data_IF_708542646853
#
_entry.id   IF_708542646853
#
_cell.length_a   1.000
_cell.length_b   1.000
_cell.length_c   1.000
_cell.angle_alpha   90.00
_cell.angle_beta   90.00
_cell.angle_gamma   90.00
#
_symmetry.space_group_name_H-M   'P 1'
#
loop_
_entity.id
_entity.type
_entity.pdbx_description
1 polymer ?
#
# COMPACT_ATOMS: atom_id res chain seq x y z
N UNK A 1 20.96 20.83 -10.92
CA UNK A 1 20.20 20.03 -11.62
C UNK A 1 20.29 18.95 -12.67
N UNK A 2 20.08 17.63 -12.43
CA UNK A 2 21.23 16.49 -13.20
C UNK A 2 20.68 16.67 -15.02
N UNK A 3 21.35 16.40 -15.58
CA UNK A 3 20.94 16.21 -17.27
C UNK A 3 20.16 15.09 -17.67
N UNK A 4 20.17 13.82 -16.95
CA UNK A 4 19.28 13.01 -17.53
C UNK A 4 17.70 12.87 -17.06
N UNK A 5 17.42 13.69 -16.12
CA UNK A 5 15.95 14.07 -16.09
C UNK A 5 15.45 14.39 -16.86
N UNK A 6 16.24 15.43 -17.57
CA UNK A 6 15.54 16.32 -18.86
C UNK A 6 15.82 15.87 -20.23
N UNK A 7 17.05 14.81 -19.86
CA UNK A 7 16.68 13.77 -21.53
C UNK A 7 15.64 12.89 -21.67
N UNK A 8 15.15 12.52 -20.59
CA UNK A 8 14.29 11.38 -20.19
C UNK A 8 12.93 11.68 -20.28
N UNK A 9 12.52 13.11 -19.53
CA UNK A 9 11.54 13.73 -20.16
C UNK A 9 11.36 14.45 -21.97
N UNK A 10 12.08 14.19 -22.50
CA UNK A 10 12.10 14.76 -23.98
C UNK A 10 12.46 13.31 -24.81
N UNK A 11 11.67 12.23 -23.98
CA UNK A 11 11.85 11.55 -25.31
C UNK A 11 9.92 11.29 -25.59
N UNK A 12 9.94 11.39 -26.55
CA UNK A 12 8.27 11.45 -27.14
C UNK A 12 7.55 10.68 -26.70
N UNK A 13 7.53 9.43 -26.41
CA UNK A 13 6.87 7.94 -26.24
C UNK A 13 7.29 7.78 -24.94
N UNK A 14 7.36 9.03 -23.87
CA UNK A 14 7.98 8.82 -22.05
C UNK A 14 6.25 8.45 -21.80
N UNK A 15 5.87 7.62 -21.74
CA UNK A 15 5.08 7.07 -20.60
C UNK A 15 5.22 6.51 -19.51
N UNK A 16 4.38 7.45 -18.33
CA UNK A 16 5.12 6.63 -17.11
C UNK A 16 4.24 5.23 -16.72
N UNK A 17 5.48 4.31 -16.95
CA UNK A 17 5.06 2.90 -16.67
C UNK A 17 3.83 2.30 -15.65
N UNK A 18 3.72 3.95 -14.70
CA UNK A 18 2.99 3.70 -13.42
C UNK A 18 1.57 4.72 -13.60
N UNK A 19 0.79 4.56 -15.23
CA UNK A 19 -0.25 4.81 -15.28
C UNK A 19 -1.66 3.24 -14.78
N UNK A 20 -2.46 3.97 -14.24
CA UNK A 20 -3.45 2.68 -14.17
C UNK A 20 -4.61 2.18 -15.33
N UNK A 21 -5.74 1.67 -15.31
CA UNK A 21 -6.93 1.25 -16.11
C UNK A 21 -7.60 2.31 -16.42
N UNK A 22 -7.70 3.62 -15.68
CA UNK A 22 -8.57 4.56 -15.69
C UNK A 22 -7.51 5.63 -16.76
N UNK A 23 -5.74 5.64 -16.60
CA UNK A 23 -5.07 6.67 -17.41
C UNK A 23 -5.05 7.60 -16.22
N UNK A 24 -5.17 7.03 -14.79
CA UNK A 24 -4.25 7.65 -13.99
C UNK A 24 -3.02 7.63 -13.34
N UNK A 25 -2.04 8.57 -13.18
CA UNK A 25 -0.60 8.47 -12.99
C UNK A 25 -0.59 9.24 -11.32
N UNK A 26 0.02 8.51 -10.72
CA UNK A 26 0.26 9.71 -9.17
C UNK A 26 1.33 10.36 -9.34
N UNK A 27 1.01 11.74 -9.12
CA UNK A 27 2.16 12.70 -9.43
C UNK A 27 2.75 12.99 -8.22
N UNK A 28 3.99 13.51 -8.57
CA UNK A 28 4.91 14.28 -7.14
C UNK A 28 5.77 15.02 -8.01
N UNK A 29 5.93 16.25 -7.48
CA UNK A 29 6.42 17.43 -7.67
C UNK A 29 7.90 17.01 -7.76
N UNK A 30 8.21 15.97 -7.05
CA UNK A 30 10.05 15.44 -7.73
C UNK A 30 9.91 13.93 -7.95
N UNK A 31 9.32 13.52 -8.71
CA UNK A 31 9.22 12.03 -9.66
C UNK A 31 10.38 12.26 -10.17
N UNK A 32 12.14 13.16 -9.72
CA UNK A 32 13.04 12.71 -10.26
C UNK A 32 13.61 11.13 -10.33
N UNK A 33 13.04 10.55 -9.72
CA UNK A 33 13.32 9.45 -8.97
C UNK A 33 14.22 8.46 -10.09
N UNK A 34 15.48 8.39 -10.65
CA UNK A 34 16.51 8.14 -11.42
C UNK A 34 15.77 6.84 -11.69
N UNK A 35 15.48 5.96 -10.77
CA UNK A 35 14.70 4.06 -10.94
C UNK A 35 13.51 4.61 -12.62
N UNK A 36 12.98 5.12 -12.16
CA UNK A 36 11.64 5.87 -13.09
C UNK A 36 11.92 5.95 -14.55
N UNK A 37 13.13 6.72 -14.46
CA UNK A 37 13.96 7.34 -15.42
C UNK A 37 14.10 6.37 -16.45
N UNK A 38 15.23 5.51 -15.75
CA UNK A 38 15.81 4.36 -16.03
C UNK A 38 15.60 3.43 -16.73
N UNK A 39 13.86 2.58 -15.62
CA UNK A 39 13.32 2.01 -16.41
C UNK A 39 12.24 2.17 -17.68
N UNK A 40 12.17 3.65 -17.67
CA UNK A 40 11.79 3.94 -18.90
C UNK A 40 12.18 4.13 -20.02
N UNK A 41 13.52 4.34 -19.69
CA UNK A 41 14.70 4.11 -20.98
C UNK A 41 15.45 3.18 -21.39
N UNK A 42 15.68 1.98 -20.32
CA UNK A 42 16.03 0.84 -20.71
C UNK A 42 14.92 -0.20 -20.59
N UNK A 43 14.32 -0.68 -21.77
CA UNK A 43 13.21 -1.58 -22.14
C UNK A 43 13.32 -2.42 -21.66
N UNK A 44 14.62 -2.95 -21.61
CA UNK A 44 15.08 -4.61 -21.50
C UNK A 44 15.79 -4.55 -19.98
N UNK A 45 15.48 -3.67 -19.30
CA UNK A 45 15.99 -4.10 -17.56
C UNK A 45 15.12 -4.67 -16.99
N UNK A 46 15.04 -5.56 -16.21
CA UNK A 46 13.96 -5.90 -14.88
C UNK A 46 14.17 -5.12 -14.18
N UNK A 47 13.06 -5.06 -14.10
CA UNK A 47 12.99 -4.49 -12.40
C UNK A 47 13.05 -5.46 -11.10
N UNK A 48 14.09 -4.95 -10.03
CA UNK A 48 14.26 -5.08 -8.89
C UNK A 48 13.27 -5.21 -8.14
N UNK A 49 12.20 -5.82 -7.94
CA UNK A 49 11.30 -5.35 -6.68
C UNK A 49 11.84 -5.53 -5.54
N UNK A 50 11.59 -5.22 -4.12
CA UNK A 50 11.83 -5.32 -2.51
C UNK A 50 11.37 -6.29 -2.47
N UNK A 51 11.90 -7.47 -1.49
CA UNK A 51 11.16 -8.27 -0.83
C UNK A 51 9.49 -8.54 -0.48
N UNK A 52 8.91 -6.83 0.01
CA UNK A 52 7.55 -6.69 0.26
C UNK A 52 6.79 -7.13 -0.73
N UNK A 53 7.42 -6.48 -1.82
CA UNK A 53 6.78 -6.04 -3.24
C UNK A 53 6.51 -7.48 -3.79
N UNK A 54 7.80 -7.90 -3.63
CA UNK A 54 7.68 -9.46 -4.21
C UNK A 54 6.56 -10.29 -2.98
N UNK A 55 6.42 -10.23 -2.06
CA UNK A 55 5.72 -10.90 -1.23
C UNK A 55 4.24 -10.71 -1.84
N UNK A 56 3.96 -9.46 -1.99
CA UNK A 56 2.52 -8.62 -2.23
C UNK A 56 2.27 -9.41 -3.58
N UNK A 57 3.38 -9.44 -4.48
CA UNK A 57 2.85 -9.93 -5.60
C UNK A 57 2.22 -11.94 -5.62
N UNK A 58 3.31 -12.22 -4.62
CA UNK A 58 3.26 -13.73 -5.11
C UNK A 58 1.95 -14.25 -4.17
N UNK A 59 1.21 -13.20 -3.25
CA UNK A 59 0.52 -13.09 -2.83
C UNK A 59 -1.21 -13.53 -3.18
N UNK A 60 -1.11 -11.87 -4.24
CA UNK A 60 -1.70 -11.67 -5.35
C UNK A 60 -1.79 -12.80 -6.43
N UNK A 61 -0.80 -12.84 -6.53
CA UNK A 61 -1.22 -14.34 -8.28
C UNK A 61 -1.87 -15.74 -7.56
N UNK A 62 -1.43 -15.80 -6.11
CA UNK A 62 -1.78 -16.96 -5.64
C UNK A 62 -3.54 -16.78 -5.45
N UNK A 63 -3.83 -15.40 -5.24
CA UNK A 63 -5.05 -15.40 -4.98
C UNK A 63 -6.17 -15.16 -5.89
N UNK A 64 -5.46 -14.59 -7.13
CA UNK A 64 -6.12 -14.72 -8.50
C UNK A 64 -6.15 -16.08 -8.91
N UNK A 65 -4.92 -16.61 -8.65
CA UNK A 65 -5.17 -18.27 -9.50
C UNK A 65 -6.22 -18.72 -8.21
N UNK A 66 -6.47 -19.13 -7.39
CA UNK A 66 -7.18 -19.38 -6.70
C UNK A 66 -8.72 -19.25 -6.75
N UNK A 67 -8.87 -18.01 -6.77
CA UNK A 67 -10.43 -17.35 -7.01
C UNK A 67 -10.20 -16.06 -7.61
N UNK A 68 -10.42 -16.13 -8.87
CA UNK A 68 -10.19 -15.23 -10.10
C UNK A 68 -11.57 -14.04 -9.88
N UNK A 69 -12.64 -14.61 -9.35
CA UNK A 69 -13.67 -13.34 -8.81
C UNK A 69 -13.87 -12.49 -8.00
N UNK A 70 -12.07 -12.93 -7.20
CA UNK A 70 -12.25 -12.30 -6.07
C UNK A 70 -11.64 -10.36 -6.79
N UNK A 71 -11.81 -9.78 -5.89
CA UNK A 71 -11.37 -8.16 -5.75
C UNK A 71 -10.52 -7.92 -4.43
N UNK A 72 -9.28 -7.51 -4.46
CA UNK A 72 -8.26 -7.38 -3.69
C UNK A 72 -7.82 -5.34 -3.68
N UNK A 73 -7.79 -5.32 -2.35
CA UNK A 73 -7.05 -4.28 -2.11
C UNK A 73 -5.77 -4.33 -1.27
N UNK A 74 -4.86 -3.20 -1.93
CA UNK A 74 -3.90 -3.45 -1.13
C UNK A 74 -3.26 -1.95 -0.45
N UNK A 75 -3.22 -2.07 0.97
CA UNK A 75 -2.84 -0.99 0.90
C UNK A 75 -1.63 -0.77 1.06
N UNK A 76 -0.98 0.80 1.34
CA UNK A 76 0.34 1.09 1.07
C UNK A 76 0.53 2.57 1.21
N UNK A 77 1.33 2.73 2.31
CA UNK A 77 1.98 4.71 2.34
C UNK A 77 2.52 5.12 1.63
N UNK A 78 3.08 4.51 0.98
CA UNK A 78 4.46 5.27 -0.19
C UNK A 78 4.19 5.37 -1.56
N UNK A 79 3.90 6.54 -2.09
CA UNK A 79 3.40 6.55 -3.44
C UNK A 79 4.30 6.00 -4.00
N UNK A 80 5.65 5.64 -3.94
CA UNK A 80 6.71 4.87 -5.39
C UNK A 80 6.66 3.75 -4.78
N UNK A 81 6.28 3.13 -3.76
CA UNK A 81 6.05 1.98 -3.61
C UNK A 81 5.19 1.44 -3.95
N UNK A 82 3.67 2.16 -4.39
CA UNK A 82 2.77 1.76 -5.22
C UNK A 82 2.58 2.00 -6.86
N UNK A 83 3.73 3.25 -7.02
CA UNK A 83 4.33 3.16 -8.40
C UNK A 83 4.80 1.91 -9.19
N UNK A 84 5.93 1.39 -8.31
CA UNK A 84 6.21 0.55 -8.69
C UNK A 84 5.30 -1.27 -8.39
N UNK A 85 4.77 -1.32 -7.27
CA UNK A 85 3.93 -2.45 -8.02
C UNK A 85 3.11 -2.32 -8.64
N UNK A 86 1.97 -1.20 -8.97
CA UNK A 86 1.25 -0.85 -10.32
C UNK A 86 2.26 -1.54 -11.29
N UNK A 87 3.52 -0.86 -11.95
CA UNK A 87 4.22 -1.52 -12.74
C UNK A 87 4.63 -3.33 -13.08
N UNK A 88 4.56 -3.95 -11.51
CA UNK A 88 4.53 -5.45 -11.70
C UNK A 88 3.31 -5.65 -12.35
N UNK A 89 2.18 -5.48 -11.77
CA UNK A 89 0.93 -5.52 -12.07
C UNK A 89 0.56 -5.22 -13.75
N UNK A 90 0.66 -4.30 -14.38
CA UNK A 90 1.21 -4.16 -15.49
C UNK A 90 1.85 -5.51 -16.37
N UNK A 91 3.08 -5.35 -16.14
CA UNK A 91 3.40 -6.41 -16.43
C UNK A 91 2.68 -7.70 -16.66
N UNK A 92 2.11 -8.44 -15.63
CA UNK A 92 1.23 -9.61 -14.91
C UNK A 92 -0.14 -9.36 -15.83
N UNK A 93 -0.09 -8.12 -16.67
CA UNK A 93 -1.42 -7.96 -16.85
C UNK A 93 -2.83 -7.41 -16.22
N UNK A 94 -2.38 -7.75 -15.37
CA UNK A 94 -3.95 -7.89 -13.81
C UNK A 94 -4.34 -6.56 -13.77
N UNK A 95 -4.94 -6.04 -14.10
CA UNK A 95 -6.06 -4.68 -14.53
C UNK A 95 -6.10 -3.86 -12.90
N UNK A 96 -5.84 -2.57 -12.41
CA UNK A 96 -6.04 -2.30 -11.53
C UNK A 96 -5.87 -0.28 -11.76
N UNK A 97 -6.45 -0.20 -10.31
CA UNK A 97 -6.79 1.34 -10.31
C UNK A 97 -6.11 2.38 -8.80
N UNK A 98 -5.68 3.64 -9.32
CA UNK A 98 -5.04 3.85 -7.71
C UNK A 98 -6.14 4.67 -6.94
N UNK A 99 -6.03 4.59 -6.09
CA UNK A 99 -6.73 5.43 -4.87
C UNK A 99 -5.60 6.52 -3.67
N UNK A 100 -5.12 7.83 -4.28
CA UNK A 100 -4.58 8.09 -2.42
C UNK A 100 -5.14 9.67 -2.39
N UNK A 101 -5.20 10.22 -1.36
CA UNK A 101 -5.51 11.12 -0.81
C UNK A 101 -4.85 12.55 -1.90
N UNK A 102 -3.83 12.44 -2.48
CA UNK A 102 -3.81 13.84 -3.29
C UNK A 102 -4.43 14.15 -4.89
N UNK A 103 -5.07 12.82 -5.19
CA UNK A 103 -5.65 12.45 -6.29
C UNK A 103 -7.03 13.49 -6.22
N UNK A 104 -7.34 14.06 -7.38
CA UNK A 104 -8.73 15.07 -7.65
C UNK A 104 -9.68 14.15 -7.49
N UNK A 105 -11.21 14.43 -7.08
CA UNK A 105 -12.29 14.10 -6.59
C UNK A 105 -12.60 13.46 -7.71
N UNK A 106 -12.87 13.72 -9.33
CA UNK A 106 -13.11 13.05 -10.32
C UNK A 106 -12.67 11.79 -10.70
N UNK A 107 -11.13 11.40 -10.30
CA UNK A 107 -10.56 10.60 -10.64
C UNK A 107 -10.89 9.34 -9.69
N UNK A 108 -10.93 10.14 -8.17
CA UNK A 108 -11.19 9.35 -7.11
C UNK A 108 -12.75 8.56 -6.80
N UNK A 109 -13.82 9.10 -7.91
CA UNK A 109 -15.32 9.01 -8.32
C UNK A 109 -14.69 7.66 -9.10
N UNK A 110 -13.96 7.98 -10.56
CA UNK A 110 -13.71 6.98 -11.27
C UNK A 110 -13.40 5.82 -11.34
N UNK A 111 -12.14 5.92 -9.73
CA UNK A 111 -11.30 4.39 -9.40
C UNK A 111 -12.19 3.48 -8.68
N UNK A 112 -13.10 3.96 -7.75
CA UNK A 112 -14.03 3.43 -7.08
C UNK A 112 -14.95 3.36 -7.95
N UNK A 113 -15.80 3.87 -9.38
CA UNK A 113 -16.55 3.22 -10.22
C UNK A 113 -15.87 2.06 -10.81
N UNK A 114 -14.72 2.45 -11.41
CA UNK A 114 -14.10 0.77 -11.93
C UNK A 114 -14.29 0.14 -10.84
N UNK A 115 -13.46 -0.10 -9.96
CA UNK A 115 -13.74 -1.15 -8.88
C UNK A 115 -14.54 -1.33 -8.56
N UNK A 116 -15.82 -1.02 -8.88
CA UNK A 116 -17.00 -2.07 -8.30
C UNK A 116 -17.28 -2.32 -9.18
N UNK A 117 -17.58 -1.62 -10.79
CA UNK A 117 -18.32 -2.40 -11.80
C UNK A 117 -17.38 -3.11 -12.56
N UNK A 118 -16.57 -2.78 -13.19
CA UNK A 118 -15.62 -3.26 -13.60
C UNK A 118 -14.91 -5.02 -12.97
N UNK A 119 -15.09 -5.99 -14.07
CA UNK A 119 -14.38 -7.66 -13.77
C UNK A 119 -13.13 -7.46 -14.28
N UNK A 120 -12.91 -6.71 -15.11
CA UNK A 120 -11.41 -6.68 -15.46
C UNK A 120 -10.41 -5.75 -14.48
N UNK A 121 -10.74 -4.87 -13.56
CA UNK A 121 -9.91 -4.32 -12.45
C UNK A 121 -9.90 -5.24 -11.22
N UNK A 122 -9.34 -5.59 -11.04
CA UNK A 122 -9.15 -6.35 -9.79
C UNK A 122 -8.67 -6.46 -8.63
N UNK A 123 -7.40 -5.17 -9.14
CA UNK A 123 -6.50 -4.45 -7.41
C UNK A 123 -7.25 -2.93 -7.64
N UNK A 124 -7.51 -2.73 -6.30
CA UNK A 124 -7.19 -1.59 -5.53
C UNK A 124 -6.11 -1.11 -4.92
N UNK A 125 -5.10 0.19 -5.30
CA UNK A 125 -4.21 0.32 -4.73
C UNK A 125 -4.54 1.47 -3.89
N UNK A 126 -4.55 1.36 -2.70
CA UNK A 126 -4.71 2.73 -2.08
C UNK A 126 -3.91 3.32 -0.83
N UNK A 127 -3.75 4.50 -0.41
CA UNK A 127 -3.43 4.91 0.32
C UNK A 127 -3.48 4.60 1.84
N UNK A 128 -2.93 3.85 2.70
CA UNK A 128 -3.21 3.48 4.01
C UNK A 128 -4.32 4.44 4.71
N UNK A 129 -3.56 5.95 4.51
CA UNK A 129 -4.21 7.09 5.39
C UNK A 129 -5.24 7.45 5.10
N UNK A 130 -5.36 7.07 3.32
CA UNK A 130 -6.99 7.43 3.07
C UNK A 130 -8.26 6.55 3.48
N UNK A 131 -7.80 5.68 4.24
CA UNK A 131 -8.54 4.40 4.93
C UNK A 131 -9.79 5.36 6.18
N UNK A 132 -9.44 6.33 6.67
CA UNK A 132 -10.13 7.04 7.06
C UNK A 132 -11.64 7.88 6.22
N UNK A 133 -11.44 7.93 4.91
CA UNK A 133 -12.48 8.10 3.65
C UNK A 133 -13.59 7.10 4.05
N UNK A 134 -15.14 7.38 4.27
CA UNK A 134 -15.76 6.95 4.22
C UNK A 134 -15.97 6.25 2.76
N UNK A 135 -15.26 5.01 2.54
CA UNK A 135 -15.47 4.80 1.33
C UNK A 135 -16.20 3.07 1.31
N UNK A 136 -17.42 2.90 0.69
CA UNK A 136 -18.12 1.50 0.87
C UNK A 136 -17.66 0.50 -0.06
N UNK A 137 -16.36 -0.54 -0.31
CA UNK A 137 -15.72 -1.07 -0.78
C UNK A 137 -15.97 -2.98 -0.53
N UNK A 138 -17.50 -2.96 -0.29
CA UNK A 138 -17.72 -4.07 -0.44
C UNK A 138 -17.48 -4.92 -1.70
N UNK A 139 -17.22 -4.50 -2.75
CA UNK A 139 -16.79 -5.42 -3.43
C UNK A 139 -15.43 -6.31 -3.61
N UNK A 140 -14.68 -5.95 -2.84
CA UNK A 140 -13.71 -6.35 -2.62
C UNK A 140 -13.53 -7.55 -0.75
N UNK A 141 -13.09 -8.70 -1.19
CA UNK A 141 -13.24 -9.56 -0.39
C UNK A 141 -11.73 -9.91 0.27
N UNK A 142 -10.73 -9.12 -0.32
CA UNK A 142 -8.84 -9.90 -0.15
C UNK A 142 -8.29 -8.06 0.33
N UNK A 143 -7.35 -8.13 1.40
CA UNK A 143 -6.69 -7.23 1.75
C UNK A 143 -5.34 -7.22 1.85
N UNK A 144 -4.72 -6.59 1.37
CA UNK A 144 -2.71 -6.72 2.01
C UNK A 144 -2.64 -5.54 2.08
N UNK A 145 -1.65 -5.87 3.13
CA UNK A 145 -1.14 -4.65 3.56
C UNK A 145 0.42 -4.26 3.83
N UNK A 146 0.84 -3.77 2.78
CA UNK A 146 2.22 -3.87 2.32
C UNK A 146 3.45 -3.12 3.29
N UNK A 147 2.48 -2.64 3.89
CA UNK A 147 3.69 -1.37 5.25
C UNK A 147 3.15 -1.43 6.47
N UNK A 148 3.06 -1.82 7.49
CA UNK A 148 2.55 -1.80 9.00
C UNK A 148 3.07 -0.76 9.22
N UNK A 149 1.54 -0.14 10.13
CA UNK A 149 1.28 1.33 10.59
C UNK A 149 1.47 1.15 11.93
N UNK A 150 1.82 2.30 12.49
CA UNK A 150 1.93 2.10 13.97
C UNK A 150 0.55 1.95 14.27
N UNK A 151 -0.28 2.43 14.40
CA UNK A 151 -1.60 2.40 14.51
C UNK A 151 -3.04 1.45 13.83
N UNK A 152 -2.77 0.21 14.62
CA UNK A 152 -3.78 -0.74 14.37
C UNK A 152 -5.13 -0.82 13.92
N UNK A 153 -5.52 0.72 14.78
CA UNK A 153 -7.06 1.02 14.86
C UNK A 153 -7.53 1.53 13.91
N UNK A 154 -6.36 2.24 12.78
CA UNK A 154 -6.27 2.56 11.29
C UNK A 154 -6.65 1.38 10.36
N UNK A 155 -5.82 0.50 10.65
CA UNK A 155 -6.01 -0.66 9.18
C UNK A 155 -6.83 -1.56 9.72
N UNK A 156 -7.44 -2.25 10.80
CA UNK A 156 -9.13 -2.36 11.03
C UNK A 156 -9.43 -1.52 10.89
N UNK A 157 -9.87 -0.34 10.80
CA UNK A 157 -10.81 0.42 10.23
C UNK A 157 -10.88 0.61 9.01
N UNK A 158 -9.84 0.69 8.03
CA UNK A 158 -9.84 -0.06 6.60
C UNK A 158 -10.10 -1.27 6.26
N UNK A 159 -9.73 -2.26 6.74
CA UNK A 159 -10.32 -3.05 6.71
C UNK A 159 -11.79 -3.52 6.88
N UNK A 160 -11.89 -3.04 7.81
CA UNK A 160 -14.01 -3.15 8.13
C UNK A 160 -14.49 -2.22 6.93
N UNK A 161 -13.90 -1.18 6.03
CA UNK A 161 -14.48 -1.02 4.86
C UNK A 161 -14.71 -1.99 3.55
N UNK A 162 -14.45 -3.13 3.77
CA UNK A 162 -14.73 -4.36 2.61
C UNK A 162 -15.67 -4.98 3.89
N UNK A 163 -15.65 -5.43 4.58
CA UNK A 163 -16.37 -6.03 5.70
C UNK A 163 -17.57 -5.13 6.67
N UNK A 164 -18.45 -4.53 5.43
CA UNK A 164 -20.06 -3.77 5.65
C UNK A 164 -20.97 -4.94 5.12
N UNK A 165 -21.91 -4.48 6.11
CA UNK A 165 -23.69 -4.69 5.17
C UNK A 165 -23.55 -4.67 3.87
N UNK A 166 -23.60 -5.64 3.13
CA UNK A 166 -23.72 -5.88 1.49
C UNK A 166 -22.16 -7.09 0.67
N UNK A 167 -21.57 -7.04 1.49
CA UNK A 167 -20.33 -8.04 1.53
C UNK A 167 -20.79 -9.41 2.28
N UNK A 168 -21.12 -10.52 0.77
CA UNK A 168 -21.58 -11.99 1.47
C UNK A 168 -20.40 -12.43 0.84
N UNK A 169 -19.20 -12.62 0.60
CA UNK A 169 -18.10 -13.48 0.65
C UNK A 169 -17.24 -12.95 2.30
N UNK A 170 -16.48 -13.91 2.63
CA UNK A 170 -15.60 -14.41 3.95
C UNK A 170 -14.08 -13.28 3.40
N UNK A 171 -14.05 -11.99 4.22
CA UNK A 171 -12.85 -11.21 4.28
C UNK A 171 -11.55 -12.08 4.38
N UNK A 172 -10.82 -11.45 3.68
CA UNK A 172 -9.36 -11.92 4.26
C UNK A 172 -8.34 -10.37 4.53
N UNK A 173 -7.50 -10.65 5.32
CA UNK A 173 -6.54 -9.64 5.77
C UNK A 173 -5.47 -10.27 5.97
N UNK A 174 -4.27 -9.65 4.93
CA UNK A 174 -2.43 -10.49 4.61
C UNK A 174 -2.31 -8.75 5.09
N UNK A 175 -1.31 -9.34 6.58
CA UNK A 175 -0.05 -7.88 6.97
C UNK A 175 1.38 -8.46 6.23
N UNK A 176 1.78 -8.05 5.80
CA UNK A 176 3.49 -8.71 5.47
C UNK A 176 4.14 -7.44 6.60
N UNK A 177 5.01 -8.29 7.02
CA UNK A 177 6.13 -8.19 8.05
C UNK A 177 7.51 -8.81 6.98
N UNK A 178 8.69 -7.59 7.17
CA UNK A 178 10.03 -8.15 6.88
C UNK A 178 10.42 -8.77 8.53
N UNK A 179 11.97 -9.42 8.22
CA UNK A 179 12.38 -10.00 9.41
C UNK A 179 13.02 -8.91 10.09
N UNK A 180 13.21 -7.73 9.99
CA UNK A 180 13.96 -7.04 10.14
C UNK A 180 13.21 -6.33 11.80
N UNK A 181 14.29 -5.52 12.90
CA UNK A 181 13.82 -5.31 13.79
C UNK A 181 13.21 -4.23 13.73
N UNK A 182 12.64 -3.26 12.44
CA UNK A 182 12.29 -2.66 12.63
C UNK A 182 10.56 -2.96 12.66
N UNK A 183 10.53 -3.96 11.73
CA UNK A 183 9.26 -4.35 11.78
C UNK A 183 8.25 -4.86 12.92
N UNK A 184 9.55 -5.64 13.74
CA UNK A 184 9.36 -6.47 15.00
C UNK A 184 8.74 -5.32 16.13
N UNK A 185 9.31 -4.27 15.81
CA UNK A 185 9.40 -2.99 16.66
C UNK A 185 8.46 -2.29 16.50
N UNK A 186 7.60 -2.10 15.38
CA UNK A 186 6.08 -1.68 15.08
C UNK A 186 5.21 -2.19 15.23
N UNK A 187 5.64 -3.86 15.26
CA UNK A 187 4.51 -4.95 15.53
C UNK A 187 4.72 -4.73 17.64
N UNK A 188 5.54 -4.69 18.24
CA UNK A 188 5.58 -4.27 19.70
C UNK A 188 4.96 -2.62 20.00
N UNK A 189 4.85 -1.60 19.30
CA UNK A 189 4.25 -0.60 19.53
C UNK A 189 3.26 -0.56 19.45
N UNK A 190 2.32 -1.52 18.13
CA UNK A 190 0.84 -1.87 17.87
C UNK A 190 0.32 -2.27 19.02
N UNK A 191 1.13 -3.22 19.41
CA UNK A 191 0.17 -4.06 20.56
C UNK A 191 0.31 -3.42 22.03
N UNK A 192 1.12 -2.63 22.49
CA UNK A 192 1.17 -1.18 23.45
C UNK A 192 -0.01 -0.16 23.19
N UNK A 193 0.37 -0.04 21.77
CA UNK A 193 -0.73 0.87 21.77
C UNK A 193 -2.52 0.69 21.80
N UNK A 194 -2.86 -0.56 21.52
CA UNK A 194 -3.97 -1.77 21.25
C UNK A 194 -4.48 -1.70 22.87
N UNK A 195 -3.34 -1.91 23.63
CA UNK A 195 -3.62 -2.07 25.19
C UNK A 195 -3.77 -0.76 25.68
N UNK A 196 -3.38 0.10 25.69
CA UNK A 196 -3.66 1.28 26.15
C UNK A 196 -5.19 2.20 25.19
N UNK A 197 -5.58 2.18 24.24
CA UNK A 197 -6.88 2.15 23.93
C UNK A 197 -7.82 1.65 24.75
N UNK A 198 -7.65 0.11 24.67
CA UNK A 198 -8.43 -1.44 25.58
C UNK A 198 -8.95 -0.48 26.97
N UNK A 199 -7.61 0.07 27.70
CA UNK A 199 -7.68 0.73 29.00
C UNK A 199 -8.81 1.73 28.98
N UNK A 200 -8.03 2.73 28.03
CA UNK A 200 -9.16 3.91 28.10
C UNK A 200 -10.62 3.93 27.42
N UNK A 201 -10.89 2.71 27.15
CA UNK A 201 -12.39 2.20 26.89
C UNK A 201 -13.28 1.42 28.17
N UNK A 202 -12.24 0.83 29.16
CA UNK A 202 -12.95 0.28 30.58
C UNK A 202 -12.54 1.38 31.98
N UNK A 203 -12.36 2.56 31.59
CA UNK A 203 -12.17 4.05 32.71
C UNK A 203 -11.97 3.42 33.71
N UNK A 204 -10.54 2.73 33.43
CA UNK A 204 -9.71 1.98 34.75
C UNK A 204 -9.14 3.17 35.66
N UNK A 205 -9.02 4.09 35.04
CA UNK A 205 -8.51 5.35 35.57
C UNK A 205 -6.58 5.50 35.44
N UNK A 206 -6.37 4.19 34.59
CA UNK A 206 -5.04 4.20 33.61
C UNK A 206 -4.44 5.16 32.75
N UNK A 207 -3.57 5.34 33.29
CA UNK A 207 -2.25 6.90 33.17
C UNK A 207 -1.39 6.43 31.45
N UNK A 208 -1.69 7.03 30.52
CA UNK A 208 -1.01 6.07 28.75
C UNK A 208 0.25 6.66 29.60
N UNK A 209 1.15 5.77 29.48
CA UNK A 209 2.26 5.74 28.68
C UNK A 209 2.98 6.95 27.80
N UNK A 210 3.60 7.76 28.28
CA UNK A 210 4.08 9.00 27.31
C UNK A 210 5.35 8.26 26.82
N UNK A 211 5.73 8.51 25.32
CA UNK A 211 6.56 8.37 24.54
C UNK A 211 8.05 9.13 24.92
N UNK A 212 9.17 8.36 25.63
CA UNK A 212 10.01 9.36 26.16
C UNK A 212 11.23 9.47 25.03
N UNK A 213 11.79 10.29 24.71
CA UNK A 213 13.07 10.18 24.10
C UNK A 213 13.94 8.86 24.00
N UNK A 214 14.19 8.35 24.99
CA UNK A 214 15.13 7.37 24.84
C UNK A 214 14.03 5.84 23.79
N UNK A 215 12.71 5.52 24.62
CA UNK A 215 11.79 4.72 24.17
C UNK A 215 12.13 4.96 22.62
N UNK A 216 12.10 6.17 21.98
CA UNK A 216 12.21 6.96 20.63
C UNK A 216 13.39 6.31 20.07
N UNK A 217 14.87 6.29 20.58
CA UNK A 217 15.86 5.49 20.62
C UNK A 217 15.93 4.61 20.21
N UNK A 218 15.27 3.53 21.07
CA UNK A 218 15.60 2.21 21.46
C UNK A 218 14.62 1.68 19.91
N UNK A 219 14.26 2.39 19.28
CA UNK A 219 12.98 2.18 17.72
C UNK A 219 14.10 1.80 16.52
N UNK A 220 15.39 2.95 16.86
CA UNK A 220 16.38 2.95 15.62
C UNK A 220 17.46 2.15 16.21
N UNK A 221 17.95 1.45 17.47
CA UNK A 221 18.84 1.02 17.66
C UNK A 221 19.11 -0.36 16.73
N UNK A 222 20.58 -0.69 16.61
CA UNK A 222 20.64 -1.70 15.80
C UNK A 222 20.74 -3.04 16.60
N UNK A 223 20.26 -4.34 16.73
CA UNK A 223 19.89 -5.31 17.27
C UNK A 223 20.91 -5.72 17.00
N UNK A 224 21.64 -7.26 18.17
CA UNK A 224 22.80 -7.69 17.79
C UNK A 224 22.83 -8.74 16.87
N UNK A 225 21.75 -8.90 15.86
CA UNK A 225 21.68 -9.65 15.15
C UNK A 225 21.31 -9.41 13.52
N UNK A 226 21.64 -7.81 13.04
CA UNK A 226 21.41 -7.30 12.16
C UNK A 226 22.94 -7.55 11.27
N UNK A 227 23.65 -8.28 11.96
CA UNK A 227 25.10 -8.70 11.53
C UNK A 227 25.73 -10.11 10.87
N UNK A 228 24.77 -10.45 10.11
CA UNK A 228 25.23 -11.51 8.56
C UNK A 228 24.35 -10.77 7.36
#
# INVERSE_FOLDING_TARGET
MSSIVISALAIKDYRPPDTDDNGVTLFRERDQIGFFIFSSVLQDSSMVPSSRLTTAMTVLLSWQSDFPEDKIIVFIENVITAKVLGSMLKHAQIGFVYYFGHMNCKNKTRAIQAFNNSASTKVFLAGIKSGGQSLNLTCANRIIIVDPWWNTTTELQAAGRTSRIGQTKKCYVVRIFTSAATDARVSALQKVKSEEVDHALQDDGHTPKLLNYKDSMELFEKTRGDTE
#
